data_IF_982220877009
#
_entry.id   IF_982220877009
#
_cell.length_a   1.000
_cell.length_b   1.000
_cell.length_c   1.000
_cell.angle_alpha   90.00
_cell.angle_beta   90.00
_cell.angle_gamma   90.00
#
_symmetry.space_group_name_H-M   'P 1'
#
loop_
_entity.id
_entity.type
_entity.pdbx_description
1 polymer ?
#
# COMPACT_ATOMS: atom_id res chain seq x y z
N UNK A 1 6.03 -12.79 19.28
CA UNK A 1 4.83 -13.48 18.47
C UNK A 1 5.88 -14.28 17.39
N UNK A 2 5.42 -15.88 17.23
CA UNK A 2 5.84 -16.26 16.30
C UNK A 2 4.97 -15.89 15.20
N UNK A 3 5.70 -15.57 14.15
CA UNK A 3 4.97 -15.47 12.88
C UNK A 3 4.80 -16.17 11.83
N UNK A 4 3.61 -16.97 12.13
CA UNK A 4 2.57 -17.75 11.33
C UNK A 4 2.29 -17.19 9.85
N UNK A 5 2.29 -17.96 8.68
CA UNK A 5 2.26 -17.04 7.69
C UNK A 5 1.82 -18.72 7.11
N UNK A 6 0.38 -17.87 6.11
CA UNK A 6 -0.03 -18.85 5.26
C UNK A 6 -0.06 -18.44 4.24
N UNK A 7 0.13 -19.53 3.23
CA UNK A 7 0.74 -19.65 2.28
C UNK A 7 0.10 -20.19 0.80
N UNK A 8 -0.60 -19.74 -0.01
CA UNK A 8 -0.98 -19.78 -1.25
C UNK A 8 -0.33 -19.58 -2.58
N UNK A 9 -0.15 -20.60 -3.57
CA UNK A 9 0.37 -20.78 -4.74
C UNK A 9 -0.91 -21.26 -5.54
N UNK A 10 -1.07 -20.50 -7.00
CA UNK A 10 -1.79 -20.80 -7.79
C UNK A 10 -1.17 -22.12 -8.38
N UNK A 11 -1.84 -23.34 -9.02
CA UNK A 11 -1.09 -24.34 -9.74
C UNK A 11 -0.71 -24.05 -11.07
N UNK A 12 -1.20 -23.43 -11.51
CA UNK A 12 -0.78 -23.08 -13.05
C UNK A 12 -0.61 -21.19 -13.02
N UNK A 13 -0.02 -20.67 -14.27
CA UNK A 13 -0.14 -19.01 -14.62
C UNK A 13 -1.30 -18.89 -14.82
N UNK A 14 -1.91 -17.44 -14.32
CA UNK A 14 -2.64 -16.79 -14.90
C UNK A 14 -3.52 -15.80 -13.88
N UNK A 15 -4.68 -14.82 -13.98
CA UNK A 15 -5.12 -14.52 -12.87
C UNK A 15 -6.28 -15.21 -12.10
N UNK A 16 -5.99 -14.76 -10.99
CA UNK A 16 -6.81 -15.20 -9.98
C UNK A 16 -7.49 -14.08 -9.79
N UNK A 17 -9.21 -14.37 -10.41
CA UNK A 17 -10.27 -13.42 -10.74
C UNK A 17 -11.42 -13.73 -9.58
N UNK A 18 -12.15 -12.80 -8.91
CA UNK A 18 -13.09 -12.87 -7.81
C UNK A 18 -12.44 -13.26 -6.30
N UNK A 19 -13.28 -13.65 -5.68
CA UNK A 19 -12.67 -13.76 -4.02
C UNK A 19 -11.40 -15.01 -4.24
N UNK A 20 -10.39 -14.98 -3.61
CA UNK A 20 -9.19 -16.17 -3.59
C UNK A 20 -9.70 -16.54 -2.55
N UNK A 21 -9.44 -15.69 -1.21
CA UNK A 21 -9.10 -16.17 0.10
C UNK A 21 -10.28 -15.25 0.75
N UNK A 22 -10.50 -16.01 2.06
CA UNK A 22 -10.84 -14.83 2.95
C UNK A 22 -10.05 -15.17 4.27
N UNK A 23 -9.53 -13.95 4.98
CA UNK A 23 -8.58 -14.17 6.13
C UNK A 23 -9.30 -13.54 7.56
N UNK A 24 -9.65 -14.19 8.44
CA UNK A 24 -10.08 -13.49 9.80
C UNK A 24 -9.14 -13.51 11.14
N UNK A 25 -9.02 -12.26 11.39
CA UNK A 25 -7.95 -12.19 12.34
C UNK A 25 -8.79 -11.94 13.68
N UNK A 26 -8.98 -12.52 14.61
CA UNK A 26 -9.04 -12.48 15.78
C UNK A 26 -8.04 -12.11 16.69
N UNK A 27 -9.01 -11.69 18.39
CA UNK A 27 -7.55 -11.91 19.41
C UNK A 27 -6.89 -10.72 19.45
N UNK A 28 -7.26 -9.69 18.73
CA UNK A 28 -6.76 -8.10 18.77
C UNK A 28 -6.89 -7.40 19.92
N UNK A 29 -5.74 -7.41 20.52
CA UNK A 29 -5.70 -6.27 22.15
C UNK A 29 -4.72 -5.41 21.70
N UNK A 30 -4.82 -4.17 20.79
CA UNK A 30 -3.99 -3.29 20.57
C UNK A 30 -4.68 -2.38 19.36
N UNK A 31 -5.18 -2.91 19.21
CA UNK A 31 -6.56 -1.77 18.48
C UNK A 31 -8.37 -1.29 18.48
N UNK A 32 -7.83 -0.15 18.17
CA UNK A 32 -9.50 0.20 18.56
C UNK A 32 -9.45 1.69 17.84
N UNK A 33 -11.75 1.86 17.70
CA UNK A 33 -11.87 3.13 16.77
C UNK A 33 -12.61 3.67 17.90
N UNK A 34 -12.44 4.85 18.02
CA UNK A 34 -12.87 6.01 18.75
C UNK A 34 -12.86 5.69 20.23
N UNK A 35 -11.85 4.79 20.68
CA UNK A 35 -11.77 3.94 22.56
C UNK A 35 -12.54 2.56 22.23
N UNK A 36 -13.62 2.61 20.94
CA UNK A 36 -14.19 1.04 21.14
C UNK A 36 -13.11 0.25 20.59
N UNK A 37 -12.96 -1.12 21.08
CA UNK A 37 -11.78 -1.72 20.90
C UNK A 37 -12.74 -2.60 19.23
N UNK A 38 -11.62 -3.03 18.27
CA UNK A 38 -11.48 -3.53 17.52
C UNK A 38 -10.97 -5.52 17.57
N UNK A 39 -12.27 -6.26 17.93
CA UNK A 39 -12.10 -7.90 18.23
C UNK A 39 -11.71 -8.48 16.74
N UNK A 40 -12.06 -7.88 15.59
CA UNK A 40 -11.97 -8.73 14.98
C UNK A 40 -11.65 -7.86 13.23
N UNK A 41 -11.13 -8.31 12.67
CA UNK A 41 -10.82 -8.12 11.05
C UNK A 41 -11.29 -8.95 9.85
N UNK A 42 -11.90 -8.98 9.38
CA UNK A 42 -12.18 -9.46 8.11
C UNK A 42 -11.28 -9.21 6.57
N UNK A 43 -10.66 -9.83 6.24
CA UNK A 43 -9.28 -9.08 5.14
C UNK A 43 -9.70 -10.31 3.62
N UNK A 44 -10.40 -10.14 2.79
CA UNK A 44 -11.05 -10.36 1.80
C UNK A 44 -10.06 -10.49 0.50
N UNK A 45 -9.02 -11.31 -0.28
CA UNK A 45 -8.22 -11.13 -1.08
C UNK A 45 -8.55 -11.38 -2.35
N UNK A 46 -8.76 -10.67 -3.25
CA UNK A 46 -9.53 -10.88 -4.81
C UNK A 46 -8.27 -10.30 -6.08
N UNK A 47 -9.06 -10.85 -6.73
CA UNK A 47 -8.62 -9.92 -8.32
C UNK A 47 -6.95 -9.73 -8.45
N UNK A 48 -6.36 -11.24 -7.94
CA UNK A 48 -4.86 -11.26 -7.95
C UNK A 48 -4.49 -11.34 -9.61
N UNK A 49 -3.64 -10.46 -10.46
CA UNK A 49 -3.64 -10.35 -11.43
C UNK A 49 -1.98 -10.29 -11.75
N UNK A 50 -1.89 -11.70 -13.04
CA UNK A 50 -0.67 -12.07 -12.92
C UNK A 50 0.61 -10.86 -13.73
N UNK A 51 2.08 -10.55 -13.58
CA UNK A 51 2.45 -9.92 -14.18
C UNK A 51 3.18 -10.46 -15.65
N UNK A 52 2.98 -9.98 -16.51
CA UNK A 52 2.71 -10.46 -17.70
C UNK A 52 4.50 -10.99 -18.02
N UNK A 53 5.64 -10.36 -17.58
CA UNK A 53 7.04 -10.66 -17.46
C UNK A 53 7.22 -11.68 -16.52
N UNK A 54 6.29 -12.55 -15.58
CA UNK A 54 6.37 -13.65 -14.66
C UNK A 54 6.27 -15.10 -15.68
N UNK A 55 7.13 -16.08 -15.34
CA UNK A 55 7.00 -17.27 -15.97
C UNK A 55 6.31 -18.26 -14.89
N UNK A 56 6.65 -17.53 -13.55
CA UNK A 56 5.89 -18.52 -12.59
C UNK A 56 4.42 -18.10 -12.02
N UNK A 57 3.98 -19.52 -11.42
CA UNK A 57 2.77 -18.97 -10.95
C UNK A 57 2.45 -17.39 -9.63
N UNK A 58 1.59 -16.96 -9.69
CA UNK A 58 0.61 -16.15 -8.34
C UNK A 58 1.16 -17.07 -7.09
N UNK A 59 1.61 -16.08 -6.31
CA UNK A 59 1.29 -16.16 -4.86
C UNK A 59 1.00 -15.30 -3.28
N UNK A 60 0.95 -16.03 -2.38
CA UNK A 60 0.95 -15.05 -1.25
C UNK A 60 1.59 -15.21 -0.26
N UNK A 61 1.76 -14.35 0.49
CA UNK A 61 2.42 -14.91 1.98
C UNK A 61 1.86 -14.01 3.30
N UNK A 62 0.80 -14.81 3.72
CA UNK A 62 -0.44 -13.78 4.72
C UNK A 62 0.13 -13.56 5.75
N UNK A 63 0.80 -12.62 6.74
CA UNK A 63 1.07 -13.11 8.01
C UNK A 63 0.09 -13.03 9.16
N UNK A 64 -0.03 -13.82 10.00
CA UNK A 64 -1.41 -14.14 11.51
C UNK A 64 -1.34 -12.80 12.08
N UNK A 65 -0.22 -12.41 11.86
CA UNK A 65 -0.43 -10.74 12.94
C UNK A 65 -0.61 -9.39 11.20
N UNK A 66 -1.89 -8.89 11.27
CA UNK A 66 -2.00 -8.17 10.17
C UNK A 66 -0.82 -6.70 10.29
N UNK A 67 -0.90 -6.27 11.18
CA UNK A 67 0.46 -5.34 11.50
C UNK A 67 1.27 -5.60 10.74
N UNK A 68 2.07 -6.68 10.58
CA UNK A 68 2.72 -7.19 9.27
C UNK A 68 2.78 -7.32 7.73
N UNK A 69 1.41 -7.36 7.60
CA UNK A 69 0.63 -7.52 6.04
C UNK A 69 1.21 -8.60 5.88
N UNK A 70 0.83 -8.51 4.01
CA UNK A 70 1.37 -9.52 3.55
C UNK A 70 2.25 -9.39 2.36
N UNK A 71 2.85 -11.03 1.83
CA UNK A 71 3.63 -10.87 0.17
C UNK A 71 2.97 -10.94 -0.47
N UNK A 72 2.91 -10.87 -2.30
CA UNK A 72 2.55 -11.57 -3.10
C UNK A 72 3.82 -11.36 -3.88
N UNK A 73 3.52 -12.16 -5.09
CA UNK A 73 4.75 -12.92 -5.95
C UNK A 73 4.44 -12.99 -7.12
N UNK A 74 4.97 -12.74 -8.04
CA UNK A 74 4.79 -12.75 -9.72
C UNK A 74 3.39 -11.92 -10.05
N UNK A 75 2.75 -11.54 -9.03
CA UNK A 75 1.79 -10.62 -9.52
C UNK A 75 1.81 -9.19 -9.71
N UNK A 76 1.07 -8.41 -11.04
CA UNK A 76 1.28 -6.78 -11.11
C UNK A 76 0.27 -6.16 -9.93
N UNK A 77 -0.75 -6.85 -9.54
CA UNK A 77 -1.92 -6.08 -8.19
C UNK A 77 -2.13 -6.75 -7.75
N UNK A 78 -2.60 -7.37 -6.91
CA UNK A 78 -3.79 -7.55 -5.53
C UNK A 78 -4.83 -6.60 -5.27
N UNK A 79 -6.13 -7.16 -4.84
CA UNK A 79 -7.07 -6.43 -4.00
C UNK A 79 -7.56 -7.02 -3.11
N UNK A 80 -7.39 -6.41 -1.68
CA UNK A 80 -7.53 -6.44 -0.71
C UNK A 80 -9.04 -5.54 0.13
N UNK A 81 -9.71 -6.19 0.66
CA UNK A 81 -11.43 -5.67 1.32
C UNK A 81 -11.13 -5.89 2.58
N UNK A 82 -10.98 -5.09 3.33
CA UNK A 82 -10.74 -4.81 4.90
C UNK A 82 -12.39 -4.43 5.44
N UNK A 83 -13.04 -5.38 6.04
CA UNK A 83 -13.76 -5.02 7.34
C UNK A 83 -13.62 -5.39 9.06
N UNK A 84 -13.93 -4.52 9.16
CA UNK A 84 -13.29 -4.59 11.06
C UNK A 84 -14.61 -4.60 11.76
N UNK A 85 -14.68 -5.14 12.76
CA UNK A 85 -15.63 -5.56 14.08
C UNK A 85 -15.30 -5.15 15.02
N UNK A 86 -16.22 -4.77 16.28
CA UNK A 86 -15.86 -4.02 17.63
C UNK A 86 -15.97 -5.81 17.99
N UNK A 87 -16.06 -5.71 19.45
CA UNK A 87 -16.24 -6.68 20.68
C UNK A 87 -17.90 -7.13 20.65
N UNK A 88 -18.69 -7.14 20.08
CA UNK A 88 -19.82 -7.08 19.63
C UNK A 88 -20.41 -7.91 18.79
N UNK A 89 -19.06 -7.82 17.68
CA UNK A 89 -19.44 -8.30 16.32
C UNK A 89 -20.38 -7.16 15.63
N UNK A 90 -20.14 -6.56 16.44
CA UNK A 90 -20.93 -4.92 14.57
C UNK A 90 -19.77 -4.86 13.97
N UNK A 91 -20.37 -4.68 12.86
CA UNK A 91 -19.76 -4.17 11.49
C UNK A 91 -19.01 -2.73 12.00
N UNK A 92 -17.98 -1.85 12.02
CA UNK A 92 -17.54 -0.88 12.57
C UNK A 92 -18.00 0.08 11.20
N UNK A 93 -18.58 1.62 11.17
CA UNK A 93 -18.35 2.42 10.43
C UNK A 93 -17.75 3.39 10.23
N UNK A 94 -16.72 3.55 9.61
CA UNK A 94 -15.62 5.10 9.52
C UNK A 94 -16.43 5.92 9.37
N UNK A 95 -16.95 6.80 9.92
CA UNK A 95 -17.47 8.27 9.96
C UNK A 95 -16.26 8.86 9.48
N UNK A 96 -16.79 10.29 8.38
CA UNK A 96 -15.67 11.29 7.51
C UNK A 96 -15.51 11.87 8.68
N UNK A 97 -14.84 11.50 9.62
CA UNK A 97 -13.97 12.42 10.97
C UNK A 97 -12.74 12.24 10.58
N UNK A 98 -11.99 13.37 11.35
CA UNK A 98 -10.73 13.46 10.93
C UNK A 98 -9.58 12.14 11.70
N UNK A 99 -10.37 11.05 11.70
CA UNK A 99 -9.71 9.90 12.89
C UNK A 99 -9.25 8.84 12.00
N UNK A 100 -9.86 8.50 11.17
CA UNK A 100 -9.86 7.42 10.16
C UNK A 100 -8.62 7.40 9.26
N UNK A 101 -7.59 7.68 9.60
CA UNK A 101 -6.20 7.41 8.79
C UNK A 101 -5.46 6.36 8.95
N UNK A 102 -5.20 5.81 7.34
CA UNK A 102 -4.32 4.79 6.80
C UNK A 102 -3.01 4.80 6.19
N UNK A 103 -1.74 4.70 7.11
CA UNK A 103 -0.86 5.08 6.24
C UNK A 103 -0.51 4.05 4.85
N UNK A 104 -0.07 4.12 3.57
CA UNK A 104 0.00 3.22 2.83
C UNK A 104 1.75 3.52 2.80
N UNK A 105 3.07 3.12 3.20
CA UNK A 105 3.97 3.23 3.81
C UNK A 105 4.74 2.29 2.54
N UNK A 106 6.04 2.66 2.62
CA UNK A 106 6.90 1.40 1.60
C UNK A 106 6.60 1.34 0.15
N UNK A 107 6.18 2.69 -0.35
CA UNK A 107 6.09 2.75 -2.11
C UNK A 107 7.19 2.91 -2.69
N UNK A 108 8.28 2.02 -3.31
CA UNK A 108 9.28 1.80 -3.53
C UNK A 108 9.34 2.09 -5.33
N UNK A 109 9.75 2.93 -5.61
CA UNK A 109 9.72 2.85 -6.98
C UNK A 109 11.84 3.28 -7.01
N UNK A 110 12.08 2.67 -8.58
CA UNK A 110 13.64 3.05 -8.97
C UNK A 110 13.94 1.06 -9.22
N UNK A 111 15.24 1.18 -9.77
CA UNK A 111 15.65 -0.40 -10.17
C UNK A 111 14.42 -1.24 -11.09
N UNK A 112 13.95 -0.01 -12.37
CA UNK A 112 13.15 -1.29 -13.16
C UNK A 112 11.92 -1.32 -12.57
N UNK A 113 11.20 -1.05 -11.70
CA UNK A 113 10.18 -1.42 -10.88
C UNK A 113 9.33 -0.17 -10.08
N UNK A 114 8.00 0.19 -9.95
CA UNK A 114 7.59 0.96 -8.64
C UNK A 114 5.65 0.34 -8.22
N UNK A 115 6.12 0.68 -6.80
CA UNK A 115 4.91 0.16 -5.68
C UNK A 115 3.74 1.42 -6.43
N UNK A 116 2.61 0.55 -6.02
CA UNK A 116 1.50 1.55 -5.65
C UNK A 116 0.12 0.94 -4.91
N UNK A 117 -0.47 1.89 -4.48
CA UNK A 117 -1.87 1.71 -3.98
C UNK A 117 -2.98 2.32 -4.47
N UNK A 118 -4.09 2.12 -4.45
CA UNK A 118 -5.17 2.36 -4.85
C UNK A 118 -6.18 2.39 -4.24
N UNK A 119 -7.04 3.29 -3.35
CA UNK A 119 -8.43 3.79 -2.66
C UNK A 119 -9.12 3.45 -3.70
N UNK A 120 -10.46 2.23 -3.46
CA UNK A 120 -11.31 1.80 -4.32
C UNK A 120 -12.65 1.69 -3.37
N UNK A 121 -12.30 1.92 -1.81
CA UNK A 121 -13.54 2.24 -0.82
C UNK A 121 -13.80 4.20 -1.33
N UNK A 122 -14.81 4.10 -0.25
CA UNK A 122 -15.06 5.47 -0.13
C UNK A 122 -14.45 5.99 1.18
N UNK A 123 -13.55 7.62 0.33
CA UNK A 123 -12.41 8.07 1.26
C UNK A 123 -11.95 9.09 0.36
N UNK A 124 -10.53 9.37 0.88
CA UNK A 124 -10.21 10.91 0.32
C UNK A 124 -8.18 10.38 0.57
N UNK A 125 -7.65 10.87 -0.36
CA UNK A 125 -6.46 10.41 -0.38
C UNK A 125 -5.36 11.43 -0.30
N UNK A 126 -4.43 11.58 0.65
CA UNK A 126 -3.10 12.69 0.57
C UNK A 126 -2.21 12.19 0.70
N UNK A 127 -0.99 13.20 0.05
CA UNK A 127 0.43 12.99 0.27
C UNK A 127 0.91 13.47 1.76
N UNK A 128 1.84 12.95 2.10
CA UNK A 128 2.73 13.45 2.74
C UNK A 128 3.48 14.96 2.50
N UNK A 129 3.62 15.89 3.36
CA UNK A 129 4.79 16.95 3.01
C UNK A 129 5.55 16.87 2.51
N UNK A 130 6.53 16.85 1.29
CA UNK A 130 7.91 16.22 0.79
C UNK A 130 7.75 14.89 0.54
N UNK A 131 7.14 14.06 0.06
CA UNK A 131 6.82 12.59 0.04
C UNK A 131 7.09 13.04 -1.33
N UNK A 132 7.85 11.88 -2.00
CA UNK A 132 8.10 11.03 -3.36
C UNK A 132 6.96 10.79 -4.12
N UNK A 133 5.84 10.32 -3.04
CA UNK A 133 4.83 9.94 -3.71
C UNK A 133 3.41 10.67 -3.88
N UNK A 134 3.34 10.51 -5.04
CA UNK A 134 1.80 12.17 -5.41
C UNK A 134 0.85 11.25 -5.15
N UNK A 135 -0.39 11.77 -5.54
CA UNK A 135 -1.33 11.47 -5.82
C UNK A 135 -2.23 11.58 -7.10
N UNK A 136 -2.22 10.38 -7.94
CA UNK A 136 -2.45 9.83 -9.19
C UNK A 136 -4.06 9.79 -9.61
N UNK A 137 -4.87 10.15 -10.46
CA UNK A 137 -6.20 9.68 -10.78
C UNK A 137 -7.23 9.89 -9.69
N UNK A 138 -6.75 10.93 -8.42
CA UNK A 138 -7.68 11.16 -7.37
C UNK A 138 -7.40 10.12 -6.00
N UNK A 139 -6.62 8.68 -6.51
CA UNK A 139 -6.97 7.94 -5.04
C UNK A 139 -6.03 6.65 -5.61
N UNK A 140 -4.91 7.09 -6.43
CA UNK A 140 -3.76 5.90 -6.36
C UNK A 140 -2.45 7.13 -5.80
N UNK A 141 -1.55 6.16 -4.89
CA UNK A 141 -0.38 6.48 -4.47
C UNK A 141 0.90 6.38 -5.01
N UNK A 142 1.43 6.53 -5.84
CA UNK A 142 2.84 6.09 -6.47
C UNK A 142 3.71 7.31 -6.39
N UNK A 143 5.19 6.69 -6.65
CA UNK A 143 6.43 7.90 -6.95
C UNK A 143 6.74 7.82 -8.32
N UNK A 144 6.55 8.84 -9.18
CA UNK A 144 7.05 9.59 -10.67
C UNK A 144 8.15 8.78 -10.63
N UNK A 145 8.93 8.77 -9.92
CA UNK A 145 10.58 9.14 -9.82
C UNK A 145 10.97 7.80 -8.73
N UNK A 146 12.25 7.17 -9.79
CA UNK A 146 13.04 6.43 -8.12
C UNK A 146 13.53 7.11 -7.04
N UNK A 147 12.78 6.30 -5.85
CA UNK A 147 13.34 7.06 -4.38
C UNK A 147 13.45 5.65 -3.96
N UNK A 148 13.87 4.36 -4.54
CA UNK A 148 14.67 3.98 -3.80
C UNK A 148 15.85 3.93 -3.71
N UNK A 149 16.27 3.02 -2.44
CA UNK A 149 18.32 2.82 -2.27
C UNK A 149 18.45 1.87 -3.05
N UNK A 150 19.56 2.31 -3.50
CA UNK A 150 20.93 1.58 -4.58
C UNK A 150 20.37 2.60 -5.87
N UNK A 151 19.06 3.06 -5.97
CA UNK A 151 18.79 3.79 -6.89
C UNK A 151 19.34 5.17 -7.41
N UNK A 152 19.38 5.72 -8.51
CA UNK A 152 19.81 7.22 -8.60
C UNK A 152 18.25 7.73 -8.55
N UNK A 153 18.40 8.43 -7.31
CA UNK A 153 17.23 9.05 -6.50
C UNK A 153 16.92 10.21 -7.36
N UNK A 154 15.29 10.34 -7.56
CA UNK A 154 14.71 11.22 -8.90
C UNK A 154 14.70 10.96 -10.27
N UNK A 155 15.53 9.90 -10.64
CA UNK A 155 15.31 9.22 -11.95
C UNK A 155 14.57 8.75 -12.84
N UNK A 156 13.62 8.25 -13.66
CA UNK A 156 12.79 7.74 -14.67
C UNK A 156 13.35 6.43 -13.35
N UNK A 157 11.79 5.70 -12.65
CA UNK A 157 12.16 4.41 -12.27
C UNK A 157 11.93 3.10 -12.85
N UNK A 158 12.04 3.03 -13.89
CA UNK A 158 12.23 1.91 -15.13
C UNK A 158 14.25 1.84 -15.19
N UNK A 159 14.82 2.90 -14.76
CA UNK A 159 16.36 2.99 -15.08
C UNK A 159 16.97 1.88 -13.74
N UNK A 160 17.06 0.91 -14.69
CA UNK A 160 18.12 -0.20 -13.63
C UNK A 160 19.14 0.16 -13.57
N UNK A 161 19.87 0.92 -13.31
CA UNK A 161 21.03 1.19 -12.91
C UNK A 161 21.23 1.48 -11.56
N UNK A 162 22.24 0.62 -11.13
CA UNK A 162 22.60 0.16 -9.78
C UNK A 162 23.58 1.02 -8.96
N UNK A 163 23.33 2.19 -7.98
CA UNK A 163 24.55 2.60 -7.08
C UNK A 163 24.68 2.01 -6.07
N UNK A 164 25.53 2.34 -5.35
CA UNK A 164 26.20 1.61 -3.81
C UNK A 164 25.49 2.56 -3.29
N UNK A 165 25.07 4.06 -3.44
CA UNK A 165 24.54 4.39 -2.41
C UNK A 165 23.77 5.56 -2.73
N UNK A 166 22.37 5.92 -2.54
CA UNK A 166 21.68 6.37 -2.91
C UNK A 166 21.71 7.87 -2.35
N UNK A 167 21.63 8.91 -2.83
CA UNK A 167 21.25 10.16 -2.23
C UNK A 167 20.04 10.70 -1.84
N UNK A 168 19.35 10.55 -0.83
CA UNK A 168 18.27 11.11 -0.63
C UNK A 168 18.19 12.98 -0.12
N UNK A 169 17.05 13.27 -0.31
CA UNK A 169 17.15 14.85 -0.34
C UNK A 169 17.91 15.64 1.64
N UNK A 170 18.47 14.10 2.45
CA UNK A 170 18.82 13.60 3.85
C UNK A 170 20.08 13.11 3.68
N UNK A 171 20.38 12.79 2.78
CA UNK A 171 22.00 12.31 2.14
C UNK A 171 21.48 10.67 2.30
N UNK A 172 22.49 9.44 2.96
CA UNK A 172 22.82 8.31 1.98
C UNK A 172 21.37 7.52 3.33
N UNK A 173 21.03 8.01 4.05
CA UNK A 173 20.18 7.16 5.16
C UNK A 173 19.00 6.47 4.39
N UNK A 174 18.39 5.37 4.30
CA UNK A 174 17.38 4.89 3.98
C UNK A 174 16.26 5.21 4.79
N UNK A 175 15.29 5.23 3.64
CA UNK A 175 13.98 5.22 4.64
C UNK A 175 13.05 4.18 4.68
N UNK A 176 13.55 3.04 4.22
CA UNK A 176 12.52 2.60 3.92
C UNK A 176 12.83 1.11 4.64
N UNK A 177 13.05 1.90 6.62
CA UNK A 177 13.38 0.66 7.50
C UNK A 177 12.08 0.15 8.19
N UNK A 178 10.65 1.09 8.06
CA UNK A 178 9.83 0.58 8.52
C UNK A 178 8.91 2.09 8.64
N UNK A 179 7.51 2.28 9.15
CA UNK A 179 7.11 3.26 9.35
C UNK A 179 7.39 4.06 10.66
N UNK A 180 7.98 3.87 11.36
CA UNK A 180 8.97 4.72 12.85
C UNK A 180 10.32 5.24 12.84
N UNK A 181 10.58 5.50 11.29
CA UNK A 181 12.15 5.96 10.85
C UNK A 181 11.22 7.25 10.38
N UNK A 182 12.01 8.05 10.63
CA UNK A 182 11.85 9.98 10.78
C UNK A 182 11.40 10.25 9.21
N UNK A 183 11.52 9.28 8.34
CA UNK A 183 12.08 9.30 7.07
C UNK A 183 11.07 9.17 5.83
N UNK A 184 10.66 7.56 6.89
CA UNK A 184 9.64 6.98 6.04
C UNK A 184 8.20 7.25 5.42
N UNK A 185 7.99 8.73 5.63
CA UNK A 185 6.99 9.64 4.98
C UNK A 185 7.67 9.41 3.42
N UNK A 186 8.78 10.03 2.94
CA UNK A 186 8.90 9.92 1.70
C UNK A 186 8.60 8.81 0.86
N UNK A 187 8.94 7.89 1.45
CA UNK A 187 8.01 6.57 0.39
C UNK A 187 6.65 6.50 0.96
N UNK A 188 5.69 7.66 1.43
CA UNK A 188 4.41 7.17 2.07
C UNK A 188 3.43 7.73 1.40
N UNK A 189 2.25 7.71 1.84
CA UNK A 189 0.80 8.22 1.45
C UNK A 189 -0.38 7.79 3.09
N UNK A 190 -1.07 8.83 2.27
CA UNK A 190 -2.39 7.86 3.79
C UNK A 190 -4.10 8.06 2.76
N UNK A 191 -4.25 7.28 3.59
CA UNK A 191 -5.75 6.99 3.06
C UNK A 191 -6.58 7.77 4.45
N UNK A 192 -7.42 8.93 4.23
CA UNK A 192 -9.14 9.24 5.02
C UNK A 192 -10.10 8.19 4.98
N UNK A 193 -10.34 7.18 5.20
CA UNK A 193 -11.73 6.27 5.18
C UNK A 193 -12.56 6.55 5.85
N UNK A 194 -13.78 6.14 5.05
CA UNK A 194 -14.99 6.46 5.42
C UNK A 194 -15.66 5.44 5.25
N UNK A 195 -16.77 4.43 5.64
CA UNK A 195 -18.32 3.88 5.89
C UNK A 195 -16.99 2.32 6.10
N UNK A 196 -18.02 1.45 6.00
CA UNK A 196 -17.68 0.41 6.47
C UNK A 196 -16.75 -1.13 5.78
N UNK A 197 -15.57 -0.14 5.19
CA UNK A 197 -14.82 -1.57 3.98
C UNK A 197 -13.63 -0.74 3.86
N UNK A 198 -12.65 -0.76 3.99
CA UNK A 198 -11.35 -0.30 3.34
C UNK A 198 -10.78 -1.30 2.26
N UNK A 199 -11.25 -1.13 0.71
CA UNK A 199 -11.18 -1.78 -0.21
C UNK A 199 -9.80 -1.08 -0.77
N UNK A 200 -8.44 -1.50 -0.87
CA UNK A 200 -7.03 -1.73 -1.69
C UNK A 200 -6.52 -2.54 -2.80
N UNK A 201 -6.63 -2.00 -3.52
CA UNK A 201 -5.81 -2.59 -4.72
C UNK A 201 -3.99 -2.02 -4.83
N UNK A 202 -3.18 -2.99 -4.32
CA UNK A 202 -1.77 -2.75 -4.29
C UNK A 202 -1.25 -3.60 -5.55
N UNK A 203 -0.22 -2.75 -6.03
CA UNK A 203 -0.10 -3.01 -7.42
C UNK A 203 1.54 -2.81 -7.46
N UNK A 204 2.48 -3.65 -8.41
CA UNK A 204 3.59 -3.29 -8.56
C UNK A 204 4.27 -3.37 -10.27
N UNK A 205 4.47 -2.03 -10.95
CA UNK A 205 4.67 -2.19 -12.31
C UNK A 205 6.24 -2.79 -12.42
N UNK A 206 6.96 -3.35 -13.46
CA UNK A 206 8.18 -3.93 -13.73
C UNK A 206 8.28 -4.19 -14.71
N UNK A 207 9.72 -3.77 -15.29
CA UNK A 207 10.18 -3.75 -16.38
C UNK A 207 11.18 -5.35 -16.95
N UNK A 208 11.72 -6.03 -15.61
CA UNK A 208 12.50 -7.33 -15.22
C UNK A 208 11.66 -7.80 -14.04
N UNK A 209 12.35 -9.70 -14.68
CA UNK A 209 11.20 -10.31 -13.43
C UNK A 209 12.57 -10.00 -11.92
N UNK A 210 13.38 -9.44 -11.89
CA UNK A 210 14.81 -9.85 -10.31
C UNK A 210 14.29 -9.34 -9.45
N UNK A 211 12.84 -8.55 -9.22
CA UNK A 211 12.33 -8.76 -7.39
C UNK A 211 10.72 -9.00 -8.05
N UNK A 212 10.51 -9.92 -7.71
CA UNK A 212 9.06 -10.65 -8.44
C UNK A 212 8.03 -10.65 -7.13
N UNK A 213 9.13 -10.21 -5.86
CA UNK A 213 8.06 -9.93 -4.67
C UNK A 213 7.74 -8.61 -4.27
N UNK A 214 6.56 -8.33 -4.14
CA UNK A 214 6.44 -7.05 -3.03
C UNK A 214 5.84 -7.31 -2.16
N UNK A 215 6.03 -6.65 -0.53
CA UNK A 215 5.27 -6.73 0.44
C UNK A 215 4.26 -5.11 0.54
N UNK A 216 2.90 -5.68 1.27
CA UNK A 216 2.19 -4.54 1.34
C UNK A 216 1.41 -4.63 3.11
N UNK A 217 0.70 -3.51 3.41
CA UNK A 217 0.38 -3.59 4.78
C UNK A 217 -0.59 -2.27 5.19
N UNK A 218 -1.52 -2.63 5.90
CA UNK A 218 -1.98 -1.21 6.11
C UNK A 218 -1.64 -0.68 7.51
N UNK A 219 -0.97 0.44 8.09
CA UNK A 219 -0.85 0.99 8.78
C UNK A 219 -1.19 1.90 9.56
N UNK A 220 -1.65 2.23 11.17
CA UNK A 220 -2.61 3.41 11.23
C UNK A 220 -1.06 4.03 12.23
N UNK A 221 0.19 3.70 11.81
CA UNK A 221 1.05 4.81 12.03
C UNK A 221 1.48 5.99 10.86
N UNK A 222 1.42 6.69 11.81
CA UNK A 222 1.65 8.54 10.89
C UNK A 222 3.09 8.27 10.69
N UNK A 223 4.23 8.43 10.10
CA UNK A 223 5.56 8.46 10.09
C UNK A 223 5.61 10.14 10.50
N UNK A 224 6.93 10.26 11.31
CA UNK A 224 7.05 11.51 11.95
C UNK A 224 7.86 12.18 11.04
N UNK A 225 7.30 13.68 11.17
CA UNK A 225 8.02 14.73 11.09
C UNK A 225 7.79 15.33 9.64
N UNK A 226 6.78 14.74 9.08
CA UNK A 226 5.70 15.75 8.18
C UNK A 226 4.02 15.29 8.10
N UNK A 227 3.83 15.97 8.37
CA UNK A 227 2.01 16.20 8.01
C UNK A 227 1.31 15.88 6.83
N UNK A 228 -0.26 15.33 6.66
CA UNK A 228 -0.70 14.76 5.34
C UNK A 228 -0.76 16.03 4.93
N UNK A 229 -0.33 16.95 3.45
CA UNK A 229 -0.92 17.88 2.81
C UNK A 229 -2.10 17.37 2.01
N UNK A 230 -3.27 18.42 1.53
CA UNK A 230 -3.78 17.92 0.62
C UNK A 230 -4.07 18.00 -0.55
N UNK A 231 -4.34 17.57 -1.64
CA UNK A 231 -3.79 17.51 -2.72
C UNK A 231 -4.15 18.69 -3.46
N UNK A 232 -2.89 18.74 -4.62
CA UNK A 232 -3.13 20.23 -5.05
C UNK A 232 -4.19 19.45 -6.81
N UNK A 233 -5.19 20.29 -6.59
CA UNK A 233 -6.45 20.48 -7.51
C UNK A 233 -5.83 21.01 -8.88
N UNK A 234 -5.78 20.75 -9.98
CA UNK A 234 -5.64 21.63 -11.09
C UNK A 234 -6.88 21.32 -11.48
N UNK A 235 -7.63 22.43 -11.80
CA UNK A 235 -8.97 22.24 -12.76
C UNK A 235 -8.18 22.64 -14.24
N UNK A 236 -8.36 21.60 -14.98
CA UNK A 236 -8.41 22.04 -16.67
C UNK A 236 -9.66 22.70 -17.01
N UNK A 237 -10.42 23.79 -16.69
CA UNK A 237 -11.56 23.65 -17.48
C UNK A 237 -11.25 24.17 -18.96
N UNK A 238 -11.67 22.80 -19.98
CA UNK A 238 -12.45 23.42 -21.62
C UNK A 238 -13.41 23.95 -21.14
N UNK A 239 -13.63 25.27 -21.61
CA UNK A 239 -14.70 25.84 -21.93
C UNK A 239 -15.23 25.16 -23.51
N UNK A 240 -15.73 24.57 -23.19
CA UNK A 240 -17.25 23.80 -24.85
C UNK A 240 -17.81 25.62 -24.29
N UNK A 241 -17.75 26.68 -25.33
CA UNK A 241 -18.65 27.50 -25.37
C UNK A 241 -19.85 26.87 -25.94
N UNK A 242 -21.29 27.10 -25.28
CA UNK A 242 -22.34 26.53 -26.00
C UNK A 242 -22.62 27.85 -27.55
#
# INVERSE_FOLDING_TARGET
>A
MSKHTVYITSNNQGNLNGNIIEITYTNLNKSSYKGKKISKIIAIFSNEIQDTISTEPVSLGIYSNPYHGFWYWNSSSITVNYKFYDEDNNLINFDNTDNSWITIGSLNSGLGRYEFAKLNSLGKVYSFKDSSVTIHNRNTLYSDKANSNLSIIGSNWSDTTYVEQSNFPWGNTDWDTGLDNRHAYYGAGVFNITGSSLNITYGTKRVNNDKPATWATISTTIPKGSGPSAPEIHYNYTNVAL
#
